data_IF_563107915622
#
_entry.id   IF_563107915622
#
_cell.length_a   1.000
_cell.length_b   1.000
_cell.length_c   1.000
_cell.angle_alpha   90.00
_cell.angle_beta   90.00
_cell.angle_gamma   90.00
#
_symmetry.space_group_name_H-M   'P 1'
#
loop_
_entity.id
_entity.type
_entity.pdbx_description
1 polymer ?
#
# COMPACT_ATOMS: atom_id res chain seq x y z
N UNK A 1 -4.02 -16.31 16.00
CA UNK A 1 -5.29 -16.17 15.07
C UNK A 1 -6.26 -16.21 16.37
N UNK A 2 -6.71 -17.63 16.70
CA UNK A 2 -7.59 -18.24 17.11
C UNK A 2 -8.05 -17.02 18.05
N UNK A 3 -6.95 -17.32 19.39
CA UNK A 3 -7.18 -16.21 20.69
C UNK A 3 -7.50 -14.67 19.72
N UNK A 4 -6.71 -14.10 18.95
CA UNK A 4 -7.34 -12.33 18.90
C UNK A 4 -8.83 -12.29 17.99
N UNK A 5 -9.06 -13.73 17.61
CA UNK A 5 -10.93 -13.93 17.45
C UNK A 5 -11.67 -13.44 18.96
N UNK A 6 -11.04 -14.31 19.75
CA UNK A 6 -11.51 -14.44 21.20
C UNK A 6 -11.25 -13.25 21.96
N UNK A 7 -10.04 -12.36 21.62
CA UNK A 7 -10.04 -11.18 22.34
C UNK A 7 -11.07 -10.23 21.71
N UNK A 8 -11.50 -10.42 20.52
CA UNK A 8 -12.75 -9.86 20.08
C UNK A 8 -14.41 -10.15 20.37
N UNK A 9 -13.92 -10.88 21.54
CA UNK A 9 -15.26 -11.66 21.89
C UNK A 9 -16.13 -12.96 20.79
N UNK A 10 -15.27 -13.02 19.92
CA UNK A 10 -16.06 -14.38 18.86
C UNK A 10 -15.48 -15.24 19.54
N UNK A 11 -17.21 -16.53 19.52
CA UNK A 11 -16.51 -17.67 20.15
C UNK A 11 -16.38 -18.17 18.70
N UNK A 12 -15.38 -18.90 18.47
CA UNK A 12 -15.15 -20.36 17.58
C UNK A 12 -15.35 -21.30 17.79
N UNK A 13 -16.24 -22.10 17.02
CA UNK A 13 -16.44 -23.78 16.83
C UNK A 13 -15.68 -24.58 16.45
N UNK A 14 -14.64 -24.79 16.82
CA UNK A 14 -13.20 -26.05 16.63
C UNK A 14 -12.18 -24.95 15.73
N UNK A 15 -11.49 -25.61 14.72
CA UNK A 15 -10.30 -25.50 14.11
C UNK A 15 -11.16 -25.03 12.14
N UNK A 16 -12.29 -25.25 11.83
CA UNK A 16 -12.77 -24.83 10.58
C UNK A 16 -12.47 -23.59 9.95
N UNK A 17 -12.01 -23.89 8.46
CA UNK A 17 -11.07 -22.57 8.15
C UNK A 17 -12.59 -21.68 7.62
N UNK A 18 -13.60 -21.41 8.04
CA UNK A 18 -14.79 -20.96 7.37
C UNK A 18 -15.86 -21.78 8.36
N UNK A 19 -16.76 -20.71 9.36
CA UNK A 19 -17.37 -20.88 10.18
C UNK A 19 -18.38 -19.80 10.46
N UNK A 20 -19.66 -19.90 11.07
CA UNK A 20 -20.30 -18.68 11.43
C UNK A 20 -20.78 -19.20 12.96
N UNK A 21 -20.71 -17.73 13.26
CA UNK A 21 -21.01 -18.04 15.12
C UNK A 21 -21.79 -16.20 15.50
N UNK A 22 -22.03 -16.47 16.23
CA UNK A 22 -23.07 -14.99 17.01
C UNK A 22 -21.98 -14.01 16.70
N UNK A 23 -22.35 -13.21 16.83
CA UNK A 23 -22.12 -11.45 16.78
C UNK A 23 -21.87 -10.49 17.91
N UNK A 24 -20.78 -10.62 18.61
CA UNK A 24 -20.77 -9.99 20.22
C UNK A 24 -21.18 -9.00 20.35
N UNK A 25 -21.60 -7.80 18.93
CA UNK A 25 -21.71 -6.52 19.51
C UNK A 25 -23.28 -6.61 19.24
N UNK A 26 -24.25 -7.50 17.95
CA UNK A 26 -25.48 -7.15 18.25
C UNK A 26 -26.57 -8.52 18.31
N UNK A 27 -25.37 -9.64 18.67
CA UNK A 27 -26.55 -10.68 19.27
C UNK A 27 -26.94 -11.06 20.71
N UNK A 28 -26.97 -9.88 21.60
CA UNK A 28 -27.28 -9.55 22.79
C UNK A 28 -28.34 -8.92 22.88
N UNK A 29 -28.50 -7.98 21.58
CA UNK A 29 -29.40 -7.23 21.92
C UNK A 29 -30.92 -7.55 20.62
N UNK A 30 -30.21 -8.75 20.32
CA UNK A 30 -31.85 -9.16 19.35
C UNK A 30 -32.66 -10.36 19.68
N UNK A 31 -33.81 -9.99 18.96
CA UNK A 31 -35.00 -11.14 19.33
C UNK A 31 -34.00 -12.65 19.67
N UNK A 32 -33.49 -12.81 18.48
CA UNK A 32 -33.21 -14.36 18.16
C UNK A 32 -31.74 -14.27 18.74
N UNK A 33 -31.21 -14.12 19.69
CA UNK A 33 -29.95 -14.16 20.75
C UNK A 33 -29.45 -15.94 19.91
N UNK A 34 -29.55 -16.69 19.42
CA UNK A 34 -29.22 -17.81 19.00
C UNK A 34 -28.60 -17.67 17.32
N UNK A 35 -29.23 -16.88 16.83
CA UNK A 35 -28.76 -16.41 15.31
C UNK A 35 -26.94 -16.55 15.56
N UNK A 36 -26.80 -17.08 14.24
CA UNK A 36 -24.98 -17.37 13.86
C UNK A 36 -24.84 -16.21 12.73
N UNK A 37 -24.88 -14.86 13.00
CA UNK A 37 -25.07 -13.52 11.55
C UNK A 37 -23.54 -13.53 11.41
N UNK A 38 -22.49 -13.92 12.41
CA UNK A 38 -21.32 -13.55 12.34
C UNK A 38 -20.57 -14.80 11.30
N UNK A 39 -20.15 -14.23 9.90
CA UNK A 39 -19.39 -15.01 9.18
C UNK A 39 -17.48 -15.07 9.52
N UNK A 40 -17.06 -15.81 9.53
CA UNK A 40 -15.71 -15.97 10.43
C UNK A 40 -14.78 -16.83 9.42
N UNK A 41 -13.35 -16.43 8.95
CA UNK A 41 -12.89 -17.06 7.93
C UNK A 41 -11.36 -17.23 9.23
N UNK A 42 -11.14 -18.47 8.95
CA UNK A 42 -10.13 -18.48 9.84
C UNK A 42 -8.64 -18.55 9.17
N UNK A 43 -8.56 -18.71 7.91
CA UNK A 43 -7.50 -18.70 6.76
C UNK A 43 -7.16 -17.20 6.73
N UNK A 44 -7.87 -16.27 6.34
CA UNK A 44 -7.81 -14.93 6.20
C UNK A 44 -7.59 -14.19 7.46
N UNK A 45 -7.90 -14.78 8.58
CA UNK A 45 -8.26 -13.82 9.87
C UNK A 45 -9.58 -12.72 9.63
N UNK A 46 -10.74 -12.74 8.93
CA UNK A 46 -11.60 -12.07 8.69
C UNK A 46 -12.86 -12.51 8.95
N UNK A 47 -13.23 -11.40 9.41
CA UNK A 47 -14.80 -11.51 9.68
C UNK A 47 -16.09 -10.44 9.87
N UNK A 48 -16.60 -10.70 9.13
CA UNK A 48 -18.15 -10.04 9.00
C UNK A 48 -19.56 -10.64 9.46
N UNK A 49 -20.47 -9.47 10.41
CA UNK A 49 -21.48 -9.54 10.99
C UNK A 49 -22.62 -9.38 9.30
N UNK A 50 -23.20 -10.36 9.02
CA UNK A 50 -24.44 -9.66 8.21
C UNK A 50 -25.48 -8.79 8.62
N UNK A 51 -25.52 -9.01 9.86
CA UNK A 51 -26.76 -8.54 10.69
C UNK A 51 -26.35 -6.98 10.81
N UNK A 52 -25.34 -6.44 11.69
CA UNK A 52 -25.08 -5.07 11.86
C UNK A 52 -23.36 -4.60 11.18
N UNK A 53 -23.12 -5.25 10.15
CA UNK A 53 -22.28 -4.77 9.06
C UNK A 53 -20.74 -4.85 10.26
N UNK A 54 -20.91 -5.02 11.14
CA UNK A 54 -19.81 -5.35 12.20
C UNK A 54 -18.81 -6.07 11.01
N UNK A 55 -17.30 -5.78 10.88
CA UNK A 55 -16.32 -6.33 10.01
C UNK A 55 -15.01 -6.21 10.55
N UNK A 56 -14.13 -6.88 10.36
CA UNK A 56 -12.51 -6.79 10.89
C UNK A 56 -11.53 -7.76 10.66
N UNK A 57 -10.50 -7.30 10.60
CA UNK A 57 -9.58 -8.91 10.74
C UNK A 57 -8.64 -8.94 11.53
N UNK A 58 -8.62 -9.55 12.12
CA UNK A 58 -7.60 -10.42 13.26
C UNK A 58 -6.55 -10.92 13.10
N UNK A 59 -5.23 -10.83 13.34
CA UNK A 59 -4.08 -11.16 13.05
C UNK A 59 -3.62 -10.42 12.30
N UNK A 60 -2.36 -9.76 12.97
CA UNK A 60 -1.14 -8.97 12.38
C UNK A 60 -1.39 -10.02 10.82
N UNK A 61 -1.25 -9.18 9.23
CA UNK A 61 -0.91 -9.84 8.41
C UNK A 61 0.71 -10.57 8.72
N UNK A 62 1.18 -9.94 9.70
CA UNK A 62 2.73 -10.61 9.75
C UNK A 62 2.50 -12.24 10.25
N UNK A 63 2.63 -13.10 9.21
CA UNK A 63 3.18 -14.37 9.37
C UNK A 63 4.40 -14.00 10.32
N UNK A 64 4.52 -13.92 11.43
CA UNK A 64 5.45 -14.07 12.56
C UNK A 64 6.22 -15.04 12.44
N UNK A 65 5.49 -16.45 12.33
CA UNK A 65 6.67 -17.60 11.67
C UNK A 65 7.39 -17.52 10.47
N UNK A 66 6.81 -16.40 9.29
CA UNK A 66 7.79 -16.43 8.46
C UNK A 66 9.11 -15.31 8.40
N UNK A 67 8.60 -14.13 9.53
CA UNK A 67 9.59 -13.36 9.76
C UNK A 67 10.72 -13.47 10.85
N UNK A 68 10.79 -14.48 11.50
CA UNK A 68 11.86 -15.06 13.08
C UNK A 68 12.84 -15.31 12.17
N UNK A 69 13.19 -15.60 10.91
CA UNK A 69 14.24 -16.64 10.49
C UNK A 69 14.85 -15.95 9.39
N UNK A 70 14.17 -15.01 8.36
CA UNK A 70 15.23 -14.16 7.41
C UNK A 70 15.87 -13.12 7.66
N UNK A 71 17.05 -13.24 7.66
CA UNK A 71 18.43 -12.69 7.61
C UNK A 71 18.39 -11.44 6.54
N UNK A 72 18.14 -9.95 6.56
CA UNK A 72 18.73 -9.54 5.61
C UNK A 72 20.07 -8.69 5.32
N UNK A 73 20.18 -8.67 4.40
CA UNK A 73 21.32 -7.50 4.21
C UNK A 73 21.04 -5.95 4.22
N UNK A 74 22.27 -5.34 4.94
CA UNK A 74 22.14 -4.44 4.52
C UNK A 74 22.95 -4.02 3.05
N UNK A 75 22.59 -3.01 2.29
CA UNK A 75 23.01 -2.95 1.24
C UNK A 75 24.51 -1.92 1.29
N UNK A 76 25.56 -2.11 0.79
CA UNK A 76 26.63 -1.23 0.41
C UNK A 76 26.04 0.43 0.19
N UNK A 77 26.43 1.70 0.82
CA UNK A 77 26.53 2.40 0.27
C UNK A 77 27.27 3.02 -0.88
N UNK A 78 28.07 2.66 -1.08
CA UNK A 78 28.84 2.66 -2.05
C UNK A 78 28.05 2.60 -3.08
N UNK A 79 27.20 1.92 -3.64
CA UNK A 79 26.22 2.08 -4.96
C UNK A 79 25.75 3.40 -5.40
N UNK A 80 25.78 4.70 -3.90
CA UNK A 80 24.93 5.91 -4.01
C UNK A 80 25.94 6.72 -4.58
N UNK A 81 25.56 7.43 -5.94
CA UNK A 81 26.56 8.21 -6.32
C UNK A 81 25.36 9.69 -6.59
N UNK A 82 26.17 10.76 -6.79
CA UNK A 82 25.13 12.08 -7.00
C UNK A 82 24.85 11.86 -8.55
N UNK A 83 23.97 12.43 -7.82
CA UNK A 83 23.04 12.14 -9.33
C UNK A 83 23.47 12.91 -10.94
N UNK A 84 23.15 12.07 -12.05
CA UNK A 84 24.02 12.38 -13.26
C UNK A 84 22.92 13.44 -13.55
N UNK A 85 23.40 14.28 -14.83
CA UNK A 85 23.11 15.13 -15.42
C UNK A 85 22.04 14.63 -16.11
N UNK A 86 22.20 13.62 -16.83
CA UNK A 86 21.18 12.80 -17.79
C UNK A 86 19.97 12.08 -16.81
N UNK A 87 20.04 11.54 -15.30
CA UNK A 87 18.76 11.48 -14.41
C UNK A 87 18.45 12.53 -14.18
N UNK A 88 19.08 13.71 -13.93
CA UNK A 88 18.40 15.05 -13.55
C UNK A 88 17.11 15.46 -14.70
N UNK A 89 18.13 15.29 -15.31
CA UNK A 89 17.07 16.02 -17.41
C UNK A 89 16.03 14.58 -17.26
N UNK A 90 16.45 13.40 -17.06
CA UNK A 90 15.09 12.64 -16.81
C UNK A 90 14.12 12.86 -16.11
N UNK A 91 14.33 12.91 -14.64
CA UNK A 91 13.47 13.14 -13.76
C UNK A 91 12.61 14.65 -13.71
N UNK A 92 13.39 15.77 -14.67
CA UNK A 92 12.69 16.91 -14.50
C UNK A 92 11.60 17.12 -15.67
N UNK A 93 12.32 16.24 -16.93
CA UNK A 93 10.76 15.91 -18.08
C UNK A 93 9.82 14.72 -17.88
N UNK A 94 10.27 14.41 -16.20
CA UNK A 94 8.60 14.22 -15.52
C UNK A 94 8.11 15.22 -14.88
N UNK A 95 8.21 16.29 -14.33
CA UNK A 95 7.98 17.18 -14.00
C UNK A 95 8.32 16.85 -12.49
N UNK A 96 9.72 16.33 -12.05
CA UNK A 96 9.62 15.93 -10.80
C UNK A 96 11.01 16.96 -10.14
N UNK A 97 10.65 18.27 -9.74
CA UNK A 97 11.27 19.13 -9.16
C UNK A 97 13.03 18.97 -8.69
N UNK A 98 13.85 19.51 -8.82
CA UNK A 98 15.06 19.91 -8.20
C UNK A 98 14.95 19.66 -6.78
N UNK A 99 14.15 20.31 -5.79
CA UNK A 99 14.05 19.98 -4.50
C UNK A 99 13.14 18.93 -4.23
N UNK A 100 12.49 18.25 -4.59
CA UNK A 100 12.00 17.22 -4.44
C UNK A 100 13.13 15.81 -4.80
N UNK A 101 13.64 15.77 -5.79
CA UNK A 101 15.12 15.42 -6.00
C UNK A 101 15.50 15.19 -4.86
N UNK A 102 16.31 16.40 -4.59
CA UNK A 102 17.06 16.64 -3.30
C UNK A 102 16.76 15.93 -1.68
N UNK A 103 15.97 16.41 -1.61
CA UNK A 103 14.34 16.08 -0.14
C UNK A 103 14.53 14.38 -0.05
N UNK A 104 14.59 13.66 -1.35
CA UNK A 104 13.95 12.05 -1.48
C UNK A 104 15.44 11.53 -1.69
N UNK A 105 16.62 12.28 -1.32
CA UNK A 105 17.65 11.54 -1.92
C UNK A 105 18.25 10.92 -3.11
N UNK A 106 17.74 11.28 -4.18
CA UNK A 106 17.47 10.44 -5.52
C UNK A 106 18.82 10.43 -5.88
N UNK A 107 19.70 9.22 -6.40
CA UNK A 107 21.33 9.31 -6.93
C UNK A 107 20.98 8.86 -7.76
N UNK A 108 22.80 8.28 -8.69
CA UNK A 108 22.13 7.51 -9.35
C UNK A 108 23.71 6.28 -9.60
N UNK A 109 23.88 5.33 -10.30
CA UNK A 109 24.62 4.35 -10.52
C UNK A 109 26.33 4.73 -10.75
N UNK A 110 27.13 3.91 -9.95
CA UNK A 110 28.28 4.42 -10.17
C UNK A 110 28.32 4.79 -11.44
N UNK A 111 27.95 4.28 -13.05
CA UNK A 111 28.35 4.57 -14.34
C UNK A 111 27.66 5.55 -14.87
N UNK A 112 26.46 6.18 -13.74
CA UNK A 112 25.39 7.11 -14.45
C UNK A 112 24.34 6.88 -15.25
N UNK A 113 24.26 5.31 -15.37
CA UNK A 113 23.22 5.16 -16.54
C UNK A 113 21.74 4.89 -15.87
N UNK A 114 21.80 4.65 -14.54
CA UNK A 114 20.78 4.26 -13.93
C UNK A 114 20.03 5.40 -12.89
N UNK A 115 19.03 5.77 -12.53
CA UNK A 115 18.56 6.35 -11.52
C UNK A 115 18.35 5.51 -10.20
N UNK A 116 18.66 6.03 -8.92
CA UNK A 116 18.82 5.27 -7.82
C UNK A 116 17.86 5.87 -6.23
N UNK A 117 16.91 5.17 -6.69
CA UNK A 117 15.94 5.43 -5.32
C UNK A 117 16.46 4.72 -4.18
N UNK A 118 16.54 5.35 -2.86
CA UNK A 118 17.41 4.96 -1.61
C UNK A 118 15.88 4.83 -0.66
N UNK A 119 16.04 3.73 0.00
CA UNK A 119 15.17 3.11 1.00
C UNK A 119 15.60 3.08 2.02
N UNK A 120 15.23 4.27 2.97
CA UNK A 120 15.38 4.39 4.61
C UNK A 120 14.54 4.01 5.57
N UNK A 121 15.14 2.94 6.85
CA UNK A 121 14.54 2.70 7.87
C UNK A 121 15.19 3.72 9.13
N UNK A 122 14.73 4.04 10.13
CA UNK A 122 15.31 4.74 11.09
C UNK A 122 16.71 5.84 10.49
N UNK A 123 16.77 5.77 9.37
CA UNK A 123 17.97 6.42 8.73
C UNK A 123 18.62 5.89 8.46
N UNK A 124 18.80 4.62 8.50
CA UNK A 124 19.93 3.62 7.71
C UNK A 124 19.15 3.36 6.36
N UNK A 125 20.14 3.48 5.34
CA UNK A 125 19.63 2.65 3.97
C UNK A 125 19.52 1.21 3.82
N UNK A 126 18.18 0.43 3.98
CA UNK A 126 17.26 -0.48 4.24
C UNK A 126 17.41 -1.57 3.01
N UNK A 127 17.16 -0.77 1.92
CA UNK A 127 17.31 -1.16 0.35
C UNK A 127 17.72 0.16 -0.67
N UNK A 128 17.28 -0.71 -1.78
CA UNK A 128 17.47 0.53 -3.25
C UNK A 128 16.81 -0.25 -4.14
N UNK A 129 16.22 0.56 -5.01
CA UNK A 129 16.13 0.41 -6.38
C UNK A 129 16.71 1.47 -7.42
N UNK A 130 16.85 0.88 -8.50
CA UNK A 130 17.40 1.10 -9.44
C UNK A 130 16.65 1.08 -10.52
N UNK A 131 16.45 2.31 -11.97
CA UNK A 131 15.56 2.29 -12.87
C UNK A 131 16.80 2.77 -14.23
N UNK A 132 16.81 1.95 -15.22
CA UNK A 132 17.63 2.73 -16.40
C UNK A 132 17.04 4.06 -16.54
N UNK A 133 18.17 4.97 -17.32
CA UNK A 133 17.34 6.23 -18.05
C UNK A 133 16.99 5.90 -19.44
N UNK A 134 17.75 4.74 -20.04
CA UNK A 134 17.61 4.78 -21.19
C UNK A 134 16.77 3.42 -21.87
N UNK A 135 15.79 3.30 -20.83
CA UNK A 135 14.69 1.82 -21.10
C UNK A 135 14.43 1.48 -19.27
N UNK A 136 13.17 1.17 -19.51
CA UNK A 136 12.59 0.17 -18.33
C UNK A 136 12.94 -0.98 -17.56
N UNK A 137 14.33 -0.68 -17.15
CA UNK A 137 15.35 -2.02 -16.61
C UNK A 137 14.77 -1.45 -14.89
N UNK A 138 14.74 -2.52 -14.31
CA UNK A 138 14.49 -2.52 -12.73
C UNK A 138 15.47 -3.31 -12.14
N UNK A 139 16.66 -2.89 -11.22
CA UNK A 139 17.40 -3.95 -10.03
C UNK A 139 16.84 -3.67 -8.57
N UNK A 140 17.23 -4.26 -7.31
CA UNK A 140 17.03 -3.71 -6.31
C UNK A 140 18.17 -4.84 -5.70
N UNK A 141 18.44 -3.90 -4.27
CA UNK A 141 19.53 -4.93 -3.54
C UNK A 141 19.22 -6.33 -3.20
N UNK A 142 20.56 -7.08 -3.62
CA UNK A 142 20.13 -8.08 -3.48
C UNK A 142 20.00 -8.38 -1.81
N UNK A 143 18.89 -9.69 -1.88
CA UNK A 143 19.00 -9.92 -0.14
C UNK A 143 18.31 -9.16 0.67
N UNK A 144 18.26 -7.77 0.40
CA UNK A 144 17.73 -6.78 1.26
C UNK A 144 16.21 -6.70 1.69
N UNK A 145 15.73 -5.96 2.69
CA UNK A 145 14.32 -6.42 3.52
C UNK A 145 13.26 -5.56 2.22
N UNK A 146 12.56 -5.98 1.79
CA UNK A 146 11.62 -5.55 1.17
C UNK A 146 10.87 -4.67 1.95
N UNK A 147 10.94 -2.87 1.66
CA UNK A 147 10.07 -2.18 2.53
C UNK A 147 9.72 -1.03 1.32
N UNK A 148 8.43 -0.52 2.04
CA UNK A 148 7.90 0.56 0.78
C UNK A 148 8.62 1.72 1.07
N UNK A 149 8.62 2.55 -0.41
CA UNK A 149 9.63 3.43 -0.51
C UNK A 149 9.12 4.50 0.28
N UNK A 150 10.33 5.50 0.51
CA UNK A 150 10.10 6.65 1.68
C UNK A 150 9.31 6.37 2.83
N UNK A 151 10.22 5.16 3.59
CA UNK A 151 9.46 4.72 5.09
C UNK A 151 9.19 5.51 5.63
N UNK A 152 10.27 6.27 6.29
CA UNK A 152 10.58 7.15 7.45
C UNK A 152 9.75 7.97 7.38
N UNK A 153 9.55 8.78 6.31
CA UNK A 153 7.94 10.09 6.35
C UNK A 153 6.83 9.38 6.85
N UNK A 154 6.21 8.08 6.72
CA UNK A 154 5.13 7.58 6.88
C UNK A 154 5.28 7.51 9.12
N UNK A 155 6.28 7.20 9.32
CA UNK A 155 6.40 6.76 11.01
C UNK A 155 5.39 8.26 11.47
N UNK A 156 4.39 7.71 12.11
CA UNK A 156 3.62 8.43 13.20
C UNK A 156 2.53 9.54 12.42
N UNK A 157 2.56 9.11 10.62
CA UNK A 157 2.08 9.95 10.04
C UNK A 157 0.29 9.28 9.95
N UNK A 158 -0.95 10.01 9.91
CA UNK A 158 -2.28 9.95 10.12
C UNK A 158 -2.95 10.20 8.25
N UNK A 159 -2.35 10.52 7.47
CA UNK A 159 -2.77 10.40 5.91
C UNK A 159 -1.05 9.75 5.68
N UNK A 160 -1.28 8.96 4.55
CA UNK A 160 -1.05 8.42 3.37
C UNK A 160 -1.28 8.27 2.00
N UNK A 161 -0.61 8.57 1.31
CA UNK A 161 -0.93 8.59 -0.09
C UNK A 161 0.31 7.06 -1.18
N UNK A 162 -0.31 6.53 -0.90
CA UNK A 162 0.80 5.18 -1.58
C UNK A 162 0.41 4.77 -3.25
N UNK A 163 1.39 5.18 -3.71
CA UNK A 163 1.49 4.32 -5.40
C UNK A 163 2.42 2.87 -5.72
N UNK A 164 1.80 3.24 -7.36
CA UNK A 164 2.69 1.68 -8.28
C UNK A 164 4.15 1.60 -7.64
N UNK A 165 4.49 2.92 -8.40
CA UNK A 165 5.95 3.42 -8.56
C UNK A 165 6.65 4.53 -7.65
N UNK A 166 7.60 4.44 -7.64
CA UNK A 166 8.79 5.72 -6.90
C UNK A 166 8.34 6.57 -7.93
N UNK A 167 8.23 6.97 -9.14
CA UNK A 167 8.02 8.34 -9.66
C UNK A 167 6.81 8.82 -9.81
N UNK A 168 5.62 8.30 -9.36
CA UNK A 168 4.43 8.35 -9.18
C UNK A 168 4.22 8.62 -7.49
N UNK A 169 4.98 8.39 -6.75
CA UNK A 169 5.63 8.64 -5.34
C UNK A 169 6.05 10.42 -5.29
N UNK A 170 6.77 10.13 -6.40
CA UNK A 170 7.44 11.43 -6.51
C UNK A 170 6.57 12.59 -6.65
N UNK A 171 5.79 12.27 -7.86
CA UNK A 171 4.62 13.60 -8.52
C UNK A 171 3.40 13.56 -7.17
N UNK A 172 3.84 12.67 -6.30
CA UNK A 172 2.96 13.36 -4.73
C UNK A 172 3.24 14.49 -4.17
N UNK A 173 5.00 14.10 -4.08
CA UNK A 173 5.94 15.13 -3.62
C UNK A 173 5.87 16.18 -4.45
N UNK A 174 5.85 16.48 -5.53
CA UNK A 174 5.89 18.15 -5.88
C UNK A 174 4.24 18.32 -5.75
N UNK A 175 3.30 17.54 -5.43
CA UNK A 175 1.99 18.04 -5.43
C UNK A 175 2.15 18.60 -3.56
N UNK A 176 2.56 18.31 -3.20
CA UNK A 176 3.12 19.01 -1.58
C UNK A 176 2.95 18.11 -0.50
N UNK A 177 2.40 16.68 -1.04
CA UNK A 177 2.10 15.35 -0.07
C UNK A 177 3.35 14.90 0.60
N UNK A 178 4.03 15.52 1.70
CA UNK A 178 4.84 15.01 2.39
C UNK A 178 5.20 13.51 2.97
N UNK A 179 4.07 12.73 3.15
CA UNK A 179 3.64 11.05 3.50
C UNK A 179 3.45 10.51 2.50
N UNK A 180 4.05 10.50 1.35
CA UNK A 180 4.26 9.77 0.22
C UNK A 180 4.78 8.30 0.08
N UNK A 181 4.47 7.70 -0.84
CA UNK A 181 5.29 6.11 -0.97
C UNK A 181 4.50 5.60 -1.85
N UNK A 182 5.74 4.54 -2.38
CA UNK A 182 5.28 3.23 -3.22
C UNK A 182 5.16 1.77 -2.74
N UNK A 183 4.88 0.53 -3.18
CA UNK A 183 5.31 -0.63 -3.35
C UNK A 183 6.47 -0.78 -3.89
N UNK A 184 7.32 -1.76 -3.60
CA UNK A 184 9.16 -1.28 -4.04
C UNK A 184 9.11 -2.75 -5.35
N UNK A 185 8.19 -3.54 -5.83
CA UNK A 185 8.01 -4.45 -7.11
C UNK A 185 6.97 -3.81 -8.20
N UNK A 186 6.72 -2.82 -7.61
CA UNK A 186 4.96 -2.48 -8.92
C UNK A 186 3.81 -3.05 -8.75
N UNK A 187 2.85 -3.21 -9.30
CA UNK A 187 1.74 -4.38 -9.07
C UNK A 187 1.96 -5.58 -9.66
N UNK A 188 1.85 -6.38 -9.18
CA UNK A 188 1.87 -7.44 -9.14
C UNK A 188 0.97 -8.50 -10.30
N UNK A 189 1.03 -9.10 -11.07
CA UNK A 189 0.21 -9.62 -12.51
C UNK A 189 -0.92 -10.06 -11.71
N UNK A 190 -2.39 -9.93 -12.39
CA UNK A 190 -3.06 -11.33 -12.16
C UNK A 190 -3.22 -12.55 -12.23
N UNK A 191 -1.98 -13.34 -12.45
CA UNK A 191 -1.60 -14.32 -12.61
C UNK A 191 -0.17 -14.93 -11.62
N UNK A 192 0.22 -14.21 -11.20
CA UNK A 192 1.17 -14.17 -10.28
C UNK A 192 0.75 -15.14 -9.05
N UNK A 193 1.47 -16.22 -8.97
CA UNK A 193 1.19 -17.48 -7.75
C UNK A 193 1.45 -16.90 -6.51
N UNK A 194 2.91 -16.21 -6.26
CA UNK A 194 3.55 -15.29 -5.21
C UNK A 194 3.51 -13.89 -5.21
N UNK A 195 1.94 -13.54 -5.15
CA UNK A 195 1.55 -11.90 -4.80
C UNK A 195 1.87 -11.95 -3.13
N UNK A 196 2.45 -12.82 -1.97
CA UNK A 196 2.96 -12.51 -0.38
C UNK A 196 3.66 -11.51 -0.86
N UNK A 197 4.68 -12.67 -1.58
CA UNK A 197 6.71 -12.27 -1.88
C UNK A 197 6.52 -10.92 -2.47
N UNK A 198 5.86 -10.57 -3.48
CA UNK A 198 5.51 -9.28 -4.13
C UNK A 198 5.16 -8.22 -3.51
N UNK A 199 4.30 -8.18 -2.48
CA UNK A 199 3.72 -7.40 -1.48
C UNK A 199 4.34 -7.65 -0.26
N UNK A 200 5.60 -8.37 0.11
CA UNK A 200 6.17 -8.03 1.78
C UNK A 200 6.55 -6.94 1.83
N UNK A 201 6.49 -5.67 0.76
CA UNK A 201 7.08 -4.71 2.02
C UNK A 201 6.13 -4.10 2.47
N UNK A 202 4.53 -4.84 2.52
CA UNK A 202 3.17 -3.93 3.25
C UNK A 202 3.37 -4.90 4.01
N UNK A 203 3.68 -6.01 4.39
CA UNK A 203 3.95 -6.70 6.02
C UNK A 203 4.65 -6.43 6.87
N UNK A 204 5.77 -5.93 5.93
CA UNK A 204 7.00 -5.31 6.76
C UNK A 204 7.08 -4.46 7.11
N UNK A 205 6.10 -3.30 6.85
CA UNK A 205 5.90 -1.93 6.83
C UNK A 205 4.60 -1.59 7.41
N UNK A 206 4.01 -3.02 8.24
CA UNK A 206 2.02 -2.85 8.97
C UNK A 206 2.20 -1.86 9.58
N UNK A 207 2.75 -1.64 10.70
CA UNK A 207 2.83 -1.16 11.85
C UNK A 207 2.68 0.76 11.62
N UNK A 208 3.29 1.17 9.87
CA UNK A 208 2.75 2.58 9.61
C UNK A 208 1.03 2.82 9.09
N UNK A 209 1.27 1.76 8.09
CA UNK A 209 -0.23 1.77 8.09
C UNK A 209 -1.39 1.41 8.60
N UNK A 210 -0.94 0.50 9.76
CA UNK A 210 -1.84 0.39 11.25
C UNK A 210 -2.28 1.35 12.04
N UNK A 211 -1.17 2.49 12.10
CA UNK A 211 -1.17 3.78 12.79
C UNK A 211 -1.86 5.04 11.81
N UNK A 212 -1.96 4.69 10.75
CA UNK A 212 -2.74 5.75 9.64
C UNK A 212 -4.27 5.62 10.00
N UNK A 213 -4.86 6.78 9.49
CA UNK A 213 -6.15 6.89 9.70
C UNK A 213 -6.87 6.69 8.55
N UNK A 214 -6.17 7.35 7.54
CA UNK A 214 -6.42 6.91 6.14
C UNK A 214 -5.20 6.71 4.89
N UNK A 215 -5.56 6.06 4.10
CA UNK A 215 -4.14 5.41 3.52
C UNK A 215 -5.10 5.88 2.11
N UNK A 216 -4.50 6.87 1.03
CA UNK A 216 -5.16 7.27 -0.06
C UNK A 216 -4.31 6.36 -1.48
N UNK A 217 -5.20 5.09 -1.81
CA UNK A 217 -4.76 4.41 -3.16
C UNK A 217 -4.18 4.42 -4.27
N UNK A 218 -3.60 4.89 -4.68
CA UNK A 218 -3.18 5.89 -6.10
C UNK A 218 -2.32 5.55 -6.82
N UNK A 219 -2.72 4.05 -7.70
CA UNK A 219 -1.91 3.05 -8.23
C UNK A 219 -2.25 3.10 -10.06
N UNK A 220 -2.03 2.75 -10.91
CA UNK A 220 -2.11 2.80 -12.19
C UNK A 220 -3.60 2.44 -13.04
N UNK A 221 -3.97 3.00 -13.73
CA UNK A 221 -5.22 2.88 -14.49
C UNK A 221 -5.36 1.28 -15.46
N UNK A 222 -4.61 0.87 -15.25
CA UNK A 222 -4.52 -0.52 -15.93
C UNK A 222 -5.38 -1.95 -15.07
N UNK A 223 -5.45 -2.73 -16.06
CA UNK A 223 -5.78 -4.02 -14.80
C UNK A 223 -4.92 -4.41 -13.61
N UNK A 224 -3.25 -4.25 -13.71
CA UNK A 224 -2.70 -4.81 -12.93
C UNK A 224 -2.68 -4.24 -11.48
N UNK A 225 -2.52 -2.56 -11.68
CA UNK A 225 -3.31 -1.49 -10.91
C UNK A 225 -4.27 -1.88 -9.93
N UNK A 226 -5.24 -2.23 -10.93
CA UNK A 226 -6.64 -2.33 -10.39
C UNK A 226 -6.43 -3.82 -9.28
N UNK A 227 -6.06 -4.76 -9.69
CA UNK A 227 -5.38 -5.62 -8.76
C UNK A 227 -4.64 -5.23 -7.67
N UNK A 228 -3.65 -4.30 -7.83
CA UNK A 228 -2.83 -4.04 -6.52
C UNK A 228 -3.35 -3.41 -5.56
N UNK A 229 -4.75 -2.17 -6.34
CA UNK A 229 -5.07 -1.81 -5.32
C UNK A 229 -6.41 -2.59 -4.53
N UNK A 230 -6.67 -3.49 -5.19
CA UNK A 230 -7.59 -4.95 -4.08
C UNK A 230 -6.58 -5.13 -3.23
N UNK A 231 -5.49 -5.73 -3.58
CA UNK A 231 -4.64 -6.52 -2.34
C UNK A 231 -4.17 -5.11 -1.64
N UNK A 232 -3.74 -3.88 -1.13
CA UNK A 232 -3.52 -2.92 -0.69
C UNK A 232 -4.89 -2.80 0.36
N UNK A 233 -5.91 -2.71 -0.53
CA UNK A 233 -7.51 -2.65 0.67
C UNK A 233 -7.23 -3.50 1.54
N UNK A 234 -7.03 -4.89 1.04
CA UNK A 234 -7.48 -6.26 1.91
C UNK A 234 -6.63 -6.31 2.65
N UNK A 235 -5.24 -5.74 2.70
CA UNK A 235 -3.92 -5.79 3.25
C UNK A 235 -4.18 -4.42 4.53
N UNK A 236 -4.15 -3.36 4.52
CA UNK A 236 -4.40 -2.09 4.80
C UNK A 236 -5.99 -2.47 5.43
N UNK A 237 -7.10 -2.74 5.03
CA UNK A 237 -8.22 -2.20 5.73
C UNK A 237 -9.37 -1.35 4.90
N UNK A 238 -10.10 -1.86 4.43
CA UNK A 238 -11.38 -0.94 3.44
C UNK A 238 -11.65 0.41 4.19
N UNK A 239 -11.66 0.05 5.61
CA UNK A 239 -12.46 1.40 6.35
C UNK A 239 -11.18 2.56 6.43
N UNK A 240 -9.84 2.40 5.76
CA UNK A 240 -9.15 3.09 6.11
C UNK A 240 -8.37 3.86 4.54
N UNK A 241 -8.84 3.08 3.73
CA UNK A 241 -8.20 3.10 2.21
C UNK A 241 -9.46 4.09 1.87
N UNK A 242 -8.99 4.95 0.54
CA UNK A 242 -9.68 5.81 -0.26
C UNK A 242 -8.73 5.99 -1.61
N UNK A 243 -9.65 5.54 -2.48
CA UNK A 243 -9.27 5.46 -4.26
C UNK A 243 -9.09 6.73 -4.69
N UNK A 244 -8.02 7.29 -4.93
CA UNK A 244 -8.18 8.47 -5.91
C UNK A 244 -8.13 8.12 -7.61
N UNK A 245 -8.91 8.77 -7.85
CA UNK A 245 -9.40 8.31 -9.91
C UNK A 245 -7.83 9.27 -10.27
N UNK A 246 -7.56 8.30 -11.11
CA UNK A 246 -6.52 8.77 -12.00
C UNK A 246 -6.96 9.38 -13.64
N UNK A 247 -8.01 8.85 -13.79
CA UNK A 247 -8.87 9.13 -15.06
C UNK A 247 -8.68 10.37 -15.54
N UNK A 248 -8.20 10.35 -16.72
CA UNK A 248 -7.88 9.40 -18.16
C UNK A 248 -6.70 9.04 -18.46
N UNK A 249 -5.72 9.79 -17.25
CA UNK A 249 -4.40 9.07 -17.21
C UNK A 249 -3.97 7.73 -17.03
N UNK A 250 -3.21 7.48 -17.24
CA UNK A 250 -2.68 5.59 -16.53
C UNK A 250 -2.29 5.97 -15.15
N UNK A 251 -1.64 7.20 -14.73
CA UNK A 251 -0.66 7.23 -13.68
C UNK A 251 -0.87 8.29 -12.91
N UNK A 252 -0.35 8.98 -11.79
CA UNK A 252 -0.19 10.42 -10.77
C UNK A 252 0.86 10.97 -11.71
N UNK A 253 1.64 10.28 -12.26
CA UNK A 253 3.15 11.15 -12.98
C UNK A 253 2.67 11.59 -14.47
N UNK A 254 1.65 10.85 -14.86
CA UNK A 254 0.89 11.61 -16.16
C UNK A 254 -0.12 12.69 -15.87
N UNK A 255 -0.49 12.81 -14.75
CA UNK A 255 -1.68 13.57 -14.44
C UNK A 255 -0.64 14.59 -13.98
N UNK A 256 0.32 14.90 -13.24
CA UNK A 256 1.19 16.16 -13.37
C UNK A 256 1.35 16.74 -14.08
N UNK A 257 2.19 15.69 -15.42
CA UNK A 257 2.89 16.14 -16.74
C UNK A 257 2.17 16.72 -17.43
N UNK A 258 0.84 16.37 -17.54
CA UNK A 258 -0.46 16.74 -18.31
C UNK A 258 -1.29 18.19 -17.89
N UNK A 259 -1.50 18.16 -16.75
CA UNK A 259 -2.57 18.88 -15.90
C UNK A 259 -2.02 19.77 -15.20
N UNK A 260 -1.05 19.23 -14.12
CA UNK A 260 0.07 19.86 -13.22
C UNK A 260 -0.46 19.70 -11.61
N UNK A 261 -0.17 20.42 -10.73
CA UNK A 261 -0.08 20.44 -9.15
C UNK A 261 -1.60 20.06 -8.89
N UNK A 262 -2.34 21.08 -9.55
CA UNK A 262 -3.25 21.61 -8.83
C UNK A 262 -4.27 20.38 -8.81
N UNK A 263 -4.54 19.74 -10.67
CA UNK A 263 -5.42 18.60 -10.96
C UNK A 263 -4.99 17.09 -10.06
N UNK A 264 -3.18 17.31 -9.63
CA UNK A 264 -3.54 16.05 -8.50
C UNK A 264 -3.57 16.12 -7.20
N UNK A 265 -3.51 17.63 -6.48
CA UNK A 265 -4.19 18.18 -4.97
C UNK A 265 -6.13 18.23 -5.48
N UNK A 266 -6.32 18.04 -6.26
CA UNK A 266 -8.11 18.03 -6.74
C UNK A 266 -8.36 16.51 -6.73
N UNK A 267 -7.72 15.74 -6.94
CA UNK A 267 -8.14 14.27 -7.43
C UNK A 267 -7.67 13.48 -5.89
N UNK A 268 -6.81 14.07 -5.37
CA UNK A 268 -6.61 13.46 -3.95
C UNK A 268 -7.94 14.19 -3.28
N UNK A 269 -8.26 15.33 -2.87
CA UNK A 269 -9.47 15.49 -1.96
C UNK A 269 -10.51 15.03 -2.46
N UNK A 270 -11.14 14.20 -3.56
CA UNK A 270 -12.29 13.71 -4.07
C UNK A 270 -11.90 12.28 -4.00
N UNK A 271 -10.96 11.81 -3.32
CA UNK A 271 -10.55 10.43 -3.23
C UNK A 271 -11.72 9.70 -2.28
N UNK A 272 -12.58 8.68 -2.84
CA UNK A 272 -13.91 8.03 -2.15
C UNK A 272 -13.25 6.57 -1.56
N UNK A 273 -13.96 6.52 -1.03
CA UNK A 273 -14.09 4.95 -0.68
C UNK A 273 -14.35 3.72 -1.20
N UNK A 274 -13.64 3.06 -1.09
CA UNK A 274 -13.88 1.41 -2.19
C UNK A 274 -15.48 1.38 -2.51
N UNK A 275 -15.60 0.95 -3.11
CA UNK A 275 -17.32 0.22 -3.58
C UNK A 275 -16.66 -1.19 -2.62
N UNK A 276 -17.41 -1.45 -1.96
CA UNK A 276 -17.36 -2.91 -1.63
C UNK A 276 -18.62 -3.71 -2.45
N UNK A 277 -18.14 -5.03 -3.46
CA UNK A 277 -19.12 -5.53 -3.71
C UNK A 277 -20.22 -6.17 -2.93
N UNK A 278 -21.41 -5.84 -3.25
CA UNK A 278 -22.82 -6.24 -2.50
C UNK A 278 -23.22 -5.34 -1.78
N UNK A 279 -22.67 -4.32 -0.89
CA UNK A 279 -23.07 -3.31 -0.43
C UNK A 279 -23.63 -2.27 -1.57
N UNK A 280 -24.93 -1.74 -1.34
CA UNK A 280 -25.56 -1.18 -2.69
C UNK A 280 -25.63 0.42 -1.26
N UNK A 281 -25.31 1.81 -1.51
CA UNK A 281 -25.67 3.01 -1.03
C UNK A 281 -27.29 3.38 -1.07
N UNK A 282 -27.90 3.61 0.02
CA UNK A 282 -29.36 3.99 -0.20
C UNK A 282 -29.79 4.81 -1.53
N UNK A 283 -29.30 5.42 -2.04
CA UNK A 283 -28.96 6.21 -3.19
C UNK A 283 -29.19 5.46 -4.59
N UNK A 284 -28.32 4.35 -4.24
CA UNK A 284 -28.44 3.46 -5.49
C UNK A 284 -29.99 2.57 -5.51
N UNK A 285 -30.73 2.46 -4.51
CA UNK A 285 -31.84 2.03 -4.69
C UNK A 285 -33.33 2.61 -5.01
N UNK A 286 -33.06 3.73 -5.83
CA UNK A 286 -34.35 4.82 -6.58
C UNK A 286 -33.80 4.57 -7.81
N UNK A 287 -34.26 3.54 -8.10
CA UNK A 287 -35.21 3.20 -9.45
C UNK A 287 -36.45 2.04 -9.78
#
# INVERSE_FOLDING_TARGET
MIQEFTNLGIQLRGNSPQQKTKCPKCSPTRKNKLDTSLSVNLKDGVFKCHHCNWQGRVGSLTNKNYMENKIYSLPSQNVLQTLSGKGKEFLNSRGITDEVIRENNIQSSSDGSKIVFPYYREGKLTNYKTRGIDGKQFTQAKDAEPIVYNYDSLVGSKDIVISEGEIDSLSWAVAGVKTHTSVNMGAPNVQDKNIDKKLQCIDNCYSVFEDAKTVYVSVDNDDNGRYLQKELIRRIGVEKCKIVDLSPYKDANEVLVHEGIESLVERLKNASQPKIEGVFEVNDIRD
#
